data_IF_380503492869
#
_entry.id   IF_380503492869
#
_cell.length_a   1.000
_cell.length_b   1.000
_cell.length_c   1.000
_cell.angle_alpha   90.00
_cell.angle_beta   90.00
_cell.angle_gamma   90.00
#
_symmetry.space_group_name_H-M   'P 1'
#
loop_
_entity.id
_entity.type
_entity.pdbx_description
1 polymer ?
#
# COMPACT_ATOMS: atom_id res chain seq x y z
N UNK A 1 -26.71 -19.34 31.71
CA UNK A 1 -26.39 -17.83 30.71
C UNK A 1 -25.52 -18.96 29.37
N UNK A 2 -26.68 -18.98 28.19
CA UNK A 2 -26.66 -20.00 27.10
C UNK A 2 -24.88 -19.60 25.87
N UNK A 3 -24.12 -20.47 26.31
CA UNK A 3 -22.78 -20.72 25.46
C UNK A 3 -22.99 -19.56 24.26
N UNK A 4 -23.95 -19.32 23.41
CA UNK A 4 -24.38 -19.09 22.47
C UNK A 4 -24.00 -17.22 22.91
N UNK A 5 -24.56 -16.83 23.73
CA UNK A 5 -24.70 -15.34 24.27
C UNK A 5 -23.38 -15.31 24.28
N UNK A 6 -22.35 -16.25 25.78
CA UNK A 6 -21.31 -15.48 25.21
C UNK A 6 -20.47 -15.73 24.50
N UNK A 7 -20.12 -16.55 23.67
CA UNK A 7 -19.54 -16.18 22.28
C UNK A 7 -20.25 -15.36 21.23
N UNK A 8 -21.15 -14.94 21.21
CA UNK A 8 -21.73 -13.43 20.45
C UNK A 8 -21.31 -12.51 20.97
N UNK A 9 -21.11 -11.81 22.48
CA UNK A 9 -20.46 -10.70 23.74
C UNK A 9 -18.73 -10.88 22.98
N UNK A 10 -18.36 -11.87 23.03
CA UNK A 10 -16.91 -12.21 22.53
C UNK A 10 -16.85 -11.77 21.13
N UNK A 11 -17.10 -12.40 20.30
CA UNK A 11 -16.84 -11.67 18.91
C UNK A 11 -17.60 -10.21 18.79
N UNK A 12 -18.23 -9.43 19.31
CA UNK A 12 -18.69 -8.43 19.09
C UNK A 12 -17.36 -7.41 19.96
N UNK A 13 -16.73 -7.68 20.86
CA UNK A 13 -15.83 -7.00 21.66
C UNK A 13 -14.59 -7.19 20.94
N UNK A 14 -14.23 -8.78 19.96
CA UNK A 14 -13.08 -8.80 19.64
C UNK A 14 -13.09 -7.50 17.94
N UNK A 15 -14.14 -7.80 17.94
CA UNK A 15 -14.72 -6.74 16.52
C UNK A 15 -14.56 -5.31 16.47
N UNK A 16 -15.11 -4.67 17.93
CA UNK A 16 -14.36 -3.61 18.15
C UNK A 16 -12.80 -2.99 18.68
N UNK A 17 -12.34 -4.08 19.25
CA UNK A 17 -11.21 -4.21 19.28
C UNK A 17 -10.40 -4.15 17.91
N UNK A 18 -10.45 -4.89 16.68
CA UNK A 18 -10.32 -4.53 15.29
C UNK A 18 -10.25 -3.62 15.24
N UNK A 19 -11.60 -3.11 15.08
CA UNK A 19 -11.84 -1.79 14.71
C UNK A 19 -11.27 -0.51 15.11
N UNK A 20 -10.76 -0.64 16.37
CA UNK A 20 -9.88 0.35 17.14
C UNK A 20 -8.40 0.76 16.58
N UNK A 21 -8.33 -0.85 16.64
CA UNK A 21 -6.64 -0.99 15.53
C UNK A 21 -6.91 -0.38 14.38
N UNK A 22 -7.50 -0.92 13.67
CA UNK A 22 -7.38 -0.26 12.52
C UNK A 22 -7.67 1.50 12.65
N UNK A 23 -8.71 2.01 13.08
CA UNK A 23 -8.43 3.15 13.26
C UNK A 23 -6.72 4.05 13.42
N UNK A 24 -6.33 3.27 14.54
CA UNK A 24 -4.90 3.62 14.59
C UNK A 24 -4.12 3.55 13.80
N UNK A 25 -4.18 2.46 12.80
CA UNK A 25 -3.24 2.38 11.84
C UNK A 25 -3.18 3.45 10.90
N UNK A 26 -4.46 3.80 10.43
CA UNK A 26 -5.16 4.64 9.58
C UNK A 26 -5.06 5.68 9.62
N UNK A 27 -4.73 5.78 10.89
CA UNK A 27 -4.24 7.74 11.50
C UNK A 27 -2.71 7.55 11.58
N UNK A 28 -1.87 7.09 12.07
CA UNK A 28 -0.42 6.68 11.66
C UNK A 28 -0.45 7.02 10.21
N UNK A 29 -0.66 6.36 9.13
CA UNK A 29 -0.63 6.16 7.77
C UNK A 29 -0.58 7.66 7.55
N UNK A 30 -1.91 8.11 8.14
CA UNK A 30 -1.91 9.38 7.67
C UNK A 30 -1.30 10.52 7.92
N UNK A 31 -0.80 10.34 9.44
CA UNK A 31 0.13 11.37 9.92
C UNK A 31 1.41 11.51 9.32
N UNK A 32 2.10 10.63 8.63
CA UNK A 32 3.02 10.23 7.89
C UNK A 32 2.94 10.77 6.39
N UNK A 33 1.68 10.44 5.85
CA UNK A 33 1.37 10.85 4.14
C UNK A 33 1.50 12.14 4.42
N UNK A 34 0.51 12.77 5.85
CA UNK A 34 1.07 14.49 5.77
C UNK A 34 1.96 14.59 6.27
N UNK A 35 3.11 14.25 6.58
CA UNK A 35 4.81 14.83 7.15
C UNK A 35 5.06 14.59 5.65
N UNK A 36 5.47 13.26 4.95
CA UNK A 36 5.78 13.36 3.34
C UNK A 36 5.40 14.87 2.26
N UNK A 37 3.88 15.30 2.52
CA UNK A 37 3.19 15.71 1.48
C UNK A 37 3.45 17.05 1.64
N UNK A 38 3.61 17.66 3.06
CA UNK A 38 4.06 19.35 3.31
C UNK A 38 5.52 19.07 2.87
N UNK A 39 6.47 18.38 2.31
CA UNK A 39 7.92 18.41 1.83
C UNK A 39 7.95 18.42 -0.07
N UNK A 40 6.62 17.79 -0.15
CA UNK A 40 6.39 18.00 -1.92
C UNK A 40 5.28 16.98 -2.30
N UNK A 41 5.73 16.35 -3.41
CA UNK A 41 5.10 15.90 -4.09
C UNK A 41 4.70 13.95 -3.62
N UNK A 42 3.82 13.13 -3.29
CA UNK A 42 4.35 12.03 -2.69
C UNK A 42 4.19 10.58 -3.42
N UNK A 43 5.01 9.99 -4.32
CA UNK A 43 4.79 8.54 -4.67
C UNK A 43 4.71 7.70 -3.55
N UNK A 44 3.37 6.56 -3.74
CA UNK A 44 3.15 5.61 -3.29
C UNK A 44 3.08 4.57 -3.83
N UNK A 45 3.63 3.45 -3.36
CA UNK A 45 4.42 1.75 -3.93
C UNK A 45 3.46 0.83 -3.06
N UNK A 46 2.83 0.25 -3.53
CA UNK A 46 2.38 -1.37 -2.50
C UNK A 46 2.19 -2.78 -3.02
N UNK A 47 2.76 -3.23 -2.29
CA UNK A 47 2.71 -4.61 -2.61
C UNK A 47 1.80 -5.66 -1.18
N UNK A 48 0.83 -6.25 -2.13
CA UNK A 48 0.02 -6.78 -1.25
C UNK A 48 1.00 -8.43 -1.33
N UNK A 49 1.35 -8.74 -0.04
CA UNK A 49 1.53 -10.20 0.31
C UNK A 49 0.36 -10.98 0.34
N UNK A 50 0.26 -12.07 -0.30
CA UNK A 50 -0.52 -12.86 -0.42
C UNK A 50 -0.45 -13.90 0.97
N UNK A 51 0.80 -14.49 1.32
CA UNK A 51 0.62 -15.30 2.97
C UNK A 51 1.98 -14.66 3.53
N UNK A 52 2.05 -13.14 3.15
CA UNK A 52 3.42 -12.42 3.65
C UNK A 52 3.06 -11.11 3.84
N UNK A 53 4.22 -10.46 5.22
CA UNK A 53 3.77 -9.19 4.91
C UNK A 53 3.60 -8.54 3.65
N UNK A 54 2.54 -7.99 3.94
CA UNK A 54 2.67 -6.57 2.94
C UNK A 54 3.32 -4.97 2.89
N UNK A 55 3.99 -4.59 1.84
CA UNK A 55 5.08 -3.84 1.80
C UNK A 55 3.90 -2.61 0.92
N UNK A 56 4.12 -1.51 2.06
CA UNK A 56 3.82 0.12 0.76
C UNK A 56 4.98 1.04 1.69
N UNK A 57 5.75 1.32 0.48
CA UNK A 57 6.40 3.12 0.38
C UNK A 57 5.66 4.20 -0.04
N UNK A 58 6.34 5.02 0.31
CA UNK A 58 6.32 6.50 0.40
C UNK A 58 7.40 7.47 0.33
N UNK A 59 7.96 7.62 -0.87
CA UNK A 59 8.36 8.92 -1.33
C UNK A 59 8.14 9.99 -1.71
N UNK A 60 8.44 11.26 -0.61
CA UNK A 60 8.58 12.77 -0.85
C UNK A 60 9.79 13.20 -2.01
N UNK A 61 8.73 13.72 -2.87
CA UNK A 61 9.54 14.05 -4.12
C UNK A 61 9.79 15.74 -4.65
N UNK A 62 11.01 16.21 -4.69
CA UNK A 62 10.77 17.52 -5.74
C UNK A 62 10.19 17.31 -7.00
N UNK A 63 10.30 18.35 -7.75
CA UNK A 63 9.81 19.11 -8.94
C UNK A 63 10.68 18.46 -10.14
N UNK A 64 12.05 17.94 -9.85
CA UNK A 64 12.60 16.78 -10.16
C UNK A 64 12.48 15.41 -10.25
N UNK A 65 11.80 15.24 -9.59
CA UNK A 65 11.78 13.43 -9.28
C UNK A 65 12.63 13.11 -8.26
N UNK A 66 14.02 14.13 -7.20
CA UNK A 66 14.43 13.69 -6.78
C UNK A 66 13.58 13.28 -5.16
N UNK A 67 14.47 12.64 -4.67
CA UNK A 67 14.02 11.97 -3.32
C UNK A 67 14.23 12.95 -2.39
N UNK A 68 12.95 13.57 -1.45
CA UNK A 68 13.45 14.66 -0.30
C UNK A 68 13.04 13.66 1.27
N UNK A 69 12.21 12.48 1.39
CA UNK A 69 12.34 11.59 2.40
C UNK A 69 11.92 10.61 1.65
N UNK A 70 11.69 9.26 2.55
CA UNK A 70 11.58 8.14 1.82
C UNK A 70 10.90 7.08 3.49
N UNK A 71 9.45 6.85 3.08
CA UNK A 71 9.69 5.95 4.58
C UNK A 71 9.15 4.27 3.75
N UNK A 72 9.04 3.31 4.78
CA UNK A 72 8.61 1.75 4.50
C UNK A 72 7.28 1.24 5.31
N UNK A 73 6.85 0.98 5.18
CA UNK A 73 6.00 0.14 6.15
C UNK A 73 6.01 -1.51 5.96
N UNK A 74 6.70 -2.68 6.08
CA UNK A 74 6.53 -3.98 6.07
C UNK A 74 5.82 -4.46 7.10
N UNK A 75 4.51 -5.08 7.07
CA UNK A 75 4.13 -6.36 8.01
C UNK A 75 2.48 -7.08 7.75
N UNK A 76 2.55 -7.58 8.50
CA UNK A 76 1.21 -8.28 8.33
C UNK A 76 0.01 -8.04 9.74
N UNK A 77 0.57 -7.02 10.42
CA UNK A 77 -0.09 -6.71 11.59
C UNK A 77 -0.23 -5.20 11.78
N UNK A 78 -1.35 -4.91 12.36
CA UNK A 78 -1.27 -3.33 12.75
C UNK A 78 -1.07 -2.50 13.49
N UNK A 79 0.47 -3.11 13.65
CA UNK A 79 1.10 -2.76 15.15
C UNK A 79 3.05 -2.48 13.81
N UNK A 80 2.67 -2.91 12.95
CA UNK A 80 3.92 -2.42 11.76
C UNK A 80 3.67 -1.11 11.72
N UNK A 81 4.93 -0.20 11.56
CA UNK A 81 4.92 1.10 11.42
C UNK A 81 5.50 1.49 10.03
N UNK A 82 6.08 2.34 10.01
CA UNK A 82 6.46 2.92 9.17
C UNK A 82 7.75 3.65 9.30
N UNK A 83 9.05 3.12 8.76
CA UNK A 83 10.58 3.51 8.98
C UNK A 83 11.41 4.29 7.82
N UNK A 84 12.14 5.00 8.27
CA UNK A 84 12.91 6.23 7.32
C UNK A 84 13.99 4.71 6.34
N UNK A 85 13.83 5.05 5.31
CA UNK A 85 14.65 4.57 4.05
C UNK A 85 16.48 5.58 4.04
N UNK A 86 16.97 6.03 4.49
CA UNK A 86 17.63 7.10 4.66
C UNK A 86 18.68 7.03 3.11
N UNK A 87 19.05 5.66 2.68
CA UNK A 87 19.26 5.26 1.17
C UNK A 87 19.18 5.72 -0.45
N UNK A 88 17.64 6.33 0.39
CA UNK A 88 16.65 6.89 -1.19
C UNK A 88 17.03 8.34 -1.39
N UNK A 89 17.26 8.77 0.15
CA UNK A 89 17.54 10.51 0.32
C UNK A 89 18.34 10.63 -1.06
N UNK A 90 18.03 11.88 -1.90
CA UNK A 90 19.07 12.64 -3.06
C UNK A 90 19.05 11.55 -4.04
N UNK A 91 18.09 10.30 -4.14
CA UNK A 91 18.09 9.83 -5.26
C UNK A 91 17.45 10.07 -6.26
N UNK A 92 16.90 10.07 -7.61
CA UNK A 92 16.03 9.78 -8.40
C UNK A 92 15.25 8.85 -8.61
N UNK A 93 13.75 9.13 -8.45
CA UNK A 93 13.26 7.84 -8.50
C UNK A 93 12.50 7.48 -10.15
N UNK A 94 13.04 8.44 -11.03
CA UNK A 94 13.36 7.51 -12.15
C UNK A 94 13.89 6.54 -12.50
N UNK A 95 15.22 6.07 -11.51
CA UNK A 95 16.10 5.12 -11.77
C UNK A 95 15.40 3.85 -11.19
N UNK A 96 14.77 3.98 -9.89
CA UNK A 96 13.92 3.22 -9.32
C UNK A 96 13.16 1.85 -9.76
N UNK A 97 14.29 0.72 -10.50
CA UNK A 97 13.99 -0.10 -11.34
C UNK A 97 14.89 -1.27 -10.47
N UNK A 98 14.87 -2.47 -11.37
CA UNK A 98 15.28 -3.89 -10.91
C UNK A 98 16.89 -4.05 -11.41
N UNK A 99 17.14 -2.95 -12.08
CA UNK A 99 18.91 -2.54 -12.24
C UNK A 99 19.53 -1.70 -11.32
N UNK A 100 18.77 -0.76 -10.70
CA UNK A 100 19.54 -0.30 -9.34
C UNK A 100 20.09 -0.93 -8.49
N UNK A 101 20.93 -0.79 -8.07
CA UNK A 101 22.51 -1.50 -6.92
C UNK A 101 21.22 -1.32 -5.72
N UNK A 102 21.12 -0.46 -5.51
CA UNK A 102 19.93 0.11 -4.10
C UNK A 102 18.60 -1.27 -3.87
N UNK A 103 17.73 -0.83 -5.30
CA UNK A 103 16.84 -1.74 -5.05
C UNK A 103 16.96 -3.12 -5.15
N UNK A 104 18.33 -3.68 -5.56
CA UNK A 104 18.37 -4.96 -5.79
C UNK A 104 19.08 -5.84 -4.54
N UNK A 105 18.94 -4.86 -3.43
CA UNK A 105 20.19 -5.54 -1.71
C UNK A 105 18.78 -5.84 -1.23
N UNK A 106 17.25 -4.61 -1.63
CA UNK A 106 16.08 -5.38 -0.96
C UNK A 106 15.42 -6.59 -1.04
N UNK A 107 14.83 -6.83 -0.11
CA UNK A 107 13.83 -7.82 0.01
C UNK A 107 12.90 -7.53 -1.55
N UNK A 108 12.23 -9.10 -1.84
CA UNK A 108 11.30 -9.22 -3.39
C UNK A 108 10.03 -8.08 -3.30
N UNK A 109 9.39 -7.92 -1.86
CA UNK A 109 8.00 -7.49 -1.39
C UNK A 109 8.30 -5.73 -1.68
N UNK A 110 9.33 -5.41 -1.20
CA UNK A 110 10.09 -4.01 -0.76
C UNK A 110 10.32 -3.98 -2.46
N UNK A 111 10.91 -4.33 -2.99
CA UNK A 111 11.03 -4.37 -4.73
C UNK A 111 10.50 -3.91 -5.59
N UNK A 112 9.36 -4.72 -5.37
CA UNK A 112 8.14 -4.38 -6.13
C UNK A 112 6.71 -3.27 -5.69
N UNK A 113 6.96 -2.74 -4.26
CA UNK A 113 6.88 -1.63 -4.01
C UNK A 113 7.51 -0.37 -4.29
N UNK A 114 8.39 -0.70 -4.28
CA UNK A 114 9.87 0.46 -4.60
C UNK A 114 9.26 0.72 -6.34
N UNK A 115 9.31 -0.61 -7.08
CA UNK A 115 8.60 -0.63 -8.73
C UNK A 115 7.66 0.37 -8.98
N UNK A 116 6.15 -0.22 -7.71
CA UNK A 116 4.81 -0.02 -8.27
C UNK A 116 4.79 1.71 -8.08
N UNK A 117 5.50 2.00 -6.88
CA UNK A 117 6.07 3.29 -6.43
C UNK A 117 6.27 4.57 -7.49
N UNK A 118 7.36 3.96 -8.33
CA UNK A 118 7.85 4.35 -9.56
C UNK A 118 7.19 4.60 -10.85
N UNK A 119 6.60 3.06 -10.88
CA UNK A 119 4.83 3.42 -11.96
C UNK A 119 4.65 4.54 -12.12
N UNK A 120 3.83 4.48 -10.76
CA UNK A 120 2.59 5.44 -10.16
C UNK A 120 3.64 7.19 -10.75
N UNK A 121 4.76 7.24 -10.55
CA UNK A 121 4.92 8.45 -10.36
C UNK A 121 5.05 9.01 -12.22
N UNK A 122 5.74 7.98 -12.82
CA UNK A 122 6.12 8.17 -14.12
C UNK A 122 4.43 8.30 -15.00
N UNK A 123 3.41 7.90 -14.60
CA UNK A 123 2.22 8.08 -15.00
C UNK A 123 1.58 9.18 -15.11
N UNK A 124 1.66 9.52 -13.45
CA UNK A 124 1.42 10.97 -13.33
C UNK A 124 1.91 12.22 -13.70
N UNK A 125 3.18 11.75 -14.65
CA UNK A 125 4.26 12.66 -14.92
C UNK A 125 3.92 12.55 -16.60
N UNK A 126 3.99 11.83 -17.23
CA UNK A 126 2.97 11.57 -18.46
C UNK A 126 1.92 12.02 -18.52
N UNK A 127 1.22 12.44 -17.40
CA UNK A 127 -0.18 13.16 -17.82
C UNK A 127 -1.19 11.90 -18.04
N UNK A 128 -0.95 10.68 -17.98
CA UNK A 128 -1.61 9.76 -18.28
C UNK A 128 -1.86 9.11 -17.34
N UNK A 129 -2.85 9.90 -16.27
CA UNK A 129 -3.31 9.39 -14.44
C UNK A 129 -4.34 9.26 -14.82
N UNK A 130 -5.46 7.73 -15.70
CA UNK A 130 -6.84 7.25 -15.05
C UNK A 130 -6.61 6.43 -13.55
N UNK A 131 -7.49 7.16 -12.81
CA UNK A 131 -7.77 6.50 -11.39
C UNK A 131 -8.74 5.01 -11.72
N UNK A 132 -7.71 3.88 -12.24
CA UNK A 132 -7.82 2.83 -11.97
C UNK A 132 -8.06 1.92 -10.58
N UNK A 133 -8.92 1.97 -10.20
CA UNK A 133 -8.95 0.92 -8.72
C UNK A 133 -7.90 -0.21 -9.28
N UNK A 134 -7.27 -0.12 -8.70
CA UNK A 134 -6.30 -1.86 -8.57
C UNK A 134 -7.05 -2.94 -7.65
N UNK A 135 -7.86 -2.81 -6.92
CA UNK A 135 -8.49 -3.52 -5.92
C UNK A 135 -10.43 -4.02 -6.80
N UNK A 136 -10.11 -4.00 -8.40
CA UNK A 136 -11.36 -4.90 -8.93
C UNK A 136 -11.10 -6.04 -8.62
N UNK A 137 -11.06 -6.81 -7.61
CA UNK A 137 -11.13 -8.43 -7.25
C UNK A 137 -12.26 -8.68 -6.27
N UNK A 138 -13.56 -8.28 -5.98
CA UNK A 138 -14.55 -8.43 -5.00
C UNK A 138 -15.68 -8.79 -5.67
N UNK A 139 -15.83 -7.92 -6.67
CA UNK A 139 -17.38 -7.25 -7.92
C UNK A 139 -17.26 -8.20 -8.81
N UNK A 140 -16.03 -8.58 -9.31
CA UNK A 140 -15.93 -9.50 -10.31
C UNK A 140 -16.63 -10.43 -10.57
N UNK A 141 -16.82 -11.28 -9.04
CA UNK A 141 -18.04 -12.50 -9.33
C UNK A 141 -19.15 -12.21 -9.90
N UNK A 142 -19.77 -10.77 -10.08
CA UNK A 142 -21.03 -10.45 -10.41
C UNK A 142 -21.03 -11.15 -11.94
N UNK A 143 -19.88 -9.99 -12.33
CA UNK A 143 -19.16 -9.90 -13.81
C UNK A 143 -19.53 -11.72 -14.56
N UNK A 144 -18.73 -11.95 -13.80
CA UNK A 144 -18.53 -13.93 -14.38
C UNK A 144 -19.68 -14.49 -14.13
N UNK A 145 -20.45 -14.48 -13.18
CA UNK A 145 -21.80 -14.92 -12.71
C UNK A 145 -22.77 -15.07 -13.71
N UNK A 146 -22.68 -13.42 -14.57
CA UNK A 146 -23.45 -13.11 -15.23
C UNK A 146 -23.09 -13.41 -16.35
N UNK A 147 -22.04 -13.82 -16.92
CA UNK A 147 -21.25 -14.23 -18.57
C UNK A 147 -21.27 -15.91 -18.13
N UNK A 148 -21.70 -16.73 -16.78
CA UNK A 148 -21.91 -18.32 -17.07
C UNK A 148 -23.05 -18.64 -17.41
N UNK A 149 -24.19 -17.31 -17.05
CA UNK A 149 -25.39 -17.94 -16.95
C UNK A 149 -26.10 -17.09 -18.37
N UNK A 150 -25.30 -16.16 -18.91
CA UNK A 150 -25.73 -15.98 -20.64
C UNK A 150 -25.25 -17.41 -21.68
N UNK A 151 -23.82 -18.31 -21.03
CA UNK A 151 -23.80 -18.98 -21.85
C UNK A 151 -24.76 -20.20 -21.62
N UNK A 152 -25.64 -20.71 -21.04
CA UNK A 152 -26.59 -21.47 -20.87
C UNK A 152 -27.95 -21.40 -21.02
N UNK A 153 -28.02 -20.20 -21.81
CA UNK A 153 -29.02 -19.59 -22.33
C UNK A 153 -29.08 -20.33 -24.45
#
# INVERSE_FOLDING_TARGET
>A
MSFMVIFGLFVIVAYLFQLLLGLRQLKHFNAVYASLRRQGRVAIGRRAGKIRAGTIVMFALDQSGKVLDARQMQGVTVAARFKPMPAYIGQDIHYFDRYNPLIRRENKLLRLAIEDAREVFLRVEAGVYEDAPKYASAFDWTLQAKQLLARFK
#
